data_IF_194700068752
#
_entry.id   IF_194700068752
#
_cell.length_a   1.000
_cell.length_b   1.000
_cell.length_c   1.000
_cell.angle_alpha   90.00
_cell.angle_beta   90.00
_cell.angle_gamma   90.00
#
_symmetry.space_group_name_H-M   'P 1'
#
loop_
_entity.id
_entity.type
_entity.pdbx_description
1 polymer ?
#
# COMPACT_ATOMS: atom_id res chain seq x y z
N UNK A 1 -29.02 28.36 -40.06
CA UNK A 1 -27.67 28.34 -40.38
C UNK A 1 -27.78 26.91 -39.25
N UNK A 2 -26.81 25.95 -39.72
CA UNK A 2 -26.60 24.49 -39.09
C UNK A 2 -24.85 24.20 -39.32
N UNK A 3 -24.07 24.33 -37.94
CA UNK A 3 -22.72 24.07 -38.16
C UNK A 3 -22.80 22.36 -37.48
N UNK A 4 -21.96 21.44 -37.84
CA UNK A 4 -21.43 20.06 -37.66
C UNK A 4 -19.91 20.88 -37.73
N UNK A 5 -19.58 20.07 -36.63
CA UNK A 5 -17.69 20.37 -36.15
C UNK A 5 -17.16 18.84 -35.80
N UNK A 6 -16.81 18.39 -37.21
CA UNK A 6 -16.40 17.03 -37.22
C UNK A 6 -14.86 17.10 -37.22
N UNK A 7 -14.71 16.62 -35.57
CA UNK A 7 -13.40 16.42 -34.37
C UNK A 7 -13.05 14.86 -35.09
N UNK A 8 -11.93 15.49 -36.02
CA UNK A 8 -10.84 14.08 -36.11
C UNK A 8 -9.75 14.13 -35.24
N UNK A 9 -9.95 13.03 -33.91
CA UNK A 9 -8.70 12.86 -33.19
C UNK A 9 -8.01 11.64 -33.29
N UNK A 10 -6.24 11.84 -34.27
CA UNK A 10 -5.58 10.94 -34.02
C UNK A 10 -4.78 10.90 -33.05
N UNK A 11 -5.15 10.32 -32.11
CA UNK A 11 -3.96 10.37 -31.03
C UNK A 11 -2.87 9.24 -31.10
N UNK A 12 -1.94 9.36 -31.48
CA UNK A 12 -0.49 8.69 -31.54
C UNK A 12 -0.09 7.69 -30.51
N UNK A 13 -0.28 6.74 -30.45
CA UNK A 13 0.80 5.74 -29.41
C UNK A 13 2.03 6.13 -29.32
N UNK A 14 2.69 5.97 -28.24
CA UNK A 14 4.33 7.14 -27.78
C UNK A 14 5.10 5.33 -28.08
N UNK A 15 5.56 4.81 -28.56
CA UNK A 15 6.45 4.06 -28.99
C UNK A 15 7.79 4.09 -27.36
N UNK A 16 7.95 3.07 -27.22
CA UNK A 16 8.38 2.33 -26.15
C UNK A 16 10.22 2.54 -26.69
N UNK A 17 11.19 3.45 -26.07
CA UNK A 17 12.13 4.07 -26.30
C UNK A 17 13.08 3.94 -24.91
N UNK A 18 13.79 3.09 -24.75
CA UNK A 18 15.17 2.63 -23.74
C UNK A 18 16.04 3.59 -23.39
N UNK A 19 15.53 4.53 -21.75
CA UNK A 19 16.49 5.04 -20.94
C UNK A 19 16.98 4.45 -19.50
N UNK A 20 17.62 3.44 -19.76
CA UNK A 20 18.51 3.14 -18.91
C UNK A 20 19.66 4.29 -18.57
N UNK A 21 18.78 5.01 -17.50
CA UNK A 21 19.76 6.04 -16.24
C UNK A 21 19.31 5.57 -14.97
N UNK A 22 20.44 5.05 -14.53
CA UNK A 22 21.17 4.77 -13.08
C UNK A 22 20.70 6.05 -12.29
N UNK A 23 19.87 5.60 -11.62
CA UNK A 23 19.40 6.23 -10.23
C UNK A 23 20.58 5.57 -9.16
N UNK A 24 21.44 5.60 -8.94
CA UNK A 24 21.76 4.59 -7.66
C UNK A 24 21.81 6.00 -6.61
N UNK A 25 21.01 5.85 -6.28
CA UNK A 25 20.68 6.62 -4.71
C UNK A 25 20.94 5.48 -3.81
N UNK A 26 21.80 5.99 -2.84
CA UNK A 26 22.26 5.38 -1.67
C UNK A 26 21.31 4.88 -1.26
N UNK A 27 21.06 3.84 -0.44
CA UNK A 27 20.31 3.41 -0.03
C UNK A 27 20.67 3.22 1.75
N UNK A 28 20.86 4.50 2.54
CA UNK A 28 20.77 5.37 3.83
C UNK A 28 20.03 3.97 4.92
N UNK A 29 20.18 3.26 5.27
CA UNK A 29 20.16 2.54 6.77
C UNK A 29 18.44 2.75 7.00
N UNK A 30 17.71 2.10 6.82
CA UNK A 30 16.64 1.63 7.30
C UNK A 30 16.75 1.34 8.80
N UNK A 31 16.92 1.90 9.33
CA UNK A 31 16.61 1.29 11.18
C UNK A 31 15.61 1.03 11.45
N UNK A 32 15.08 -0.09 11.44
CA UNK A 32 14.15 -0.52 12.46
C UNK A 32 12.67 -0.39 12.51
N UNK A 33 12.31 -1.09 11.10
CA UNK A 33 10.86 -1.97 10.94
C UNK A 33 10.79 -2.50 12.15
N UNK A 34 10.09 -2.53 13.38
CA UNK A 34 10.11 -3.54 14.41
C UNK A 34 9.07 -4.48 13.41
N UNK A 35 9.11 -5.08 12.92
CA UNK A 35 8.43 -6.34 12.30
C UNK A 35 8.86 -7.57 13.78
N UNK A 36 7.50 -8.23 15.03
CA UNK A 36 8.08 -8.63 15.59
C UNK A 36 8.77 -9.79 15.00
N UNK A 37 9.36 -10.43 15.40
CA UNK A 37 10.43 -11.69 14.60
C UNK A 37 9.65 -12.36 15.32
N UNK A 38 8.93 -13.68 14.91
CA UNK A 38 8.30 -14.57 15.76
C UNK A 38 9.79 -15.69 16.18
N UNK A 39 10.22 -15.69 17.59
CA UNK A 39 11.24 -16.05 18.15
C UNK A 39 11.46 -17.75 17.91
N UNK A 40 10.51 -18.26 17.22
CA UNK A 40 10.31 -19.75 17.00
C UNK A 40 9.80 -19.52 15.96
N UNK A 41 9.83 -21.00 15.15
CA UNK A 41 9.50 -21.11 13.82
C UNK A 41 8.28 -21.67 14.02
N UNK A 42 7.35 -21.89 15.14
CA UNK A 42 6.13 -22.38 15.35
C UNK A 42 5.14 -21.15 14.90
N UNK A 43 5.68 -19.69 15.72
CA UNK A 43 5.28 -18.63 15.52
C UNK A 43 4.93 -18.00 14.71
N UNK A 44 5.95 -18.49 13.57
CA UNK A 44 6.32 -18.21 12.19
C UNK A 44 4.94 -18.79 11.33
N UNK A 45 4.76 -20.14 11.12
CA UNK A 45 3.50 -20.21 10.56
C UNK A 45 2.77 -20.74 10.93
N UNK A 46 2.28 -19.88 12.35
CA UNK A 46 0.89 -19.35 12.72
C UNK A 46 0.51 -17.97 12.38
N UNK A 47 1.87 -16.78 11.94
CA UNK A 47 1.19 -15.91 11.29
C UNK A 47 1.15 -15.32 10.09
N UNK A 48 1.79 -16.81 9.43
CA UNK A 48 1.54 -17.22 7.81
C UNK A 48 -0.08 -17.62 7.52
N UNK A 49 0.01 -18.54 8.86
CA UNK A 49 -1.55 -19.44 8.26
C UNK A 49 -2.95 -18.35 7.88
N UNK A 50 -2.90 -17.38 9.24
CA UNK A 50 -3.63 -16.20 9.73
C UNK A 50 -3.66 -15.30 8.32
N UNK A 51 -2.23 -15.08 8.30
CA UNK A 51 -2.31 -13.83 6.45
C UNK A 51 -2.59 -14.57 5.23
N UNK A 52 -2.65 -15.40 5.05
CA UNK A 52 -3.04 -16.61 4.21
C UNK A 52 -4.54 -16.65 4.01
N UNK A 53 -5.50 -17.14 5.20
CA UNK A 53 -6.57 -16.90 5.01
C UNK A 53 -7.35 -16.03 5.06
N UNK A 54 -6.84 -14.24 5.69
CA UNK A 54 -7.29 -13.22 4.93
C UNK A 54 -7.22 -12.72 3.97
N UNK A 55 -6.08 -13.05 3.17
CA UNK A 55 -6.17 -13.37 1.64
C UNK A 55 -7.12 -13.95 0.79
N UNK A 56 -7.62 -15.00 1.41
CA UNK A 56 -8.08 -15.71 -0.12
C UNK A 56 -9.85 -15.10 -0.25
N UNK A 57 -9.81 -15.47 -1.70
CA UNK A 57 -10.90 -14.66 -2.23
C UNK A 57 -12.29 -14.97 -1.39
N UNK A 58 -13.24 -14.00 -0.97
CA UNK A 58 -14.64 -14.32 -0.88
C UNK A 58 -15.71 -15.31 -1.39
N UNK A 59 -15.89 -16.12 -0.50
CA UNK A 59 -17.43 -17.13 -0.97
C UNK A 59 -17.94 -16.69 -2.09
N UNK A 60 -18.54 -15.11 -1.83
CA UNK A 60 -19.60 -14.86 -2.40
C UNK A 60 -18.83 -14.36 -3.99
N UNK A 61 -17.53 -13.69 -3.86
CA UNK A 61 -16.94 -13.72 -5.28
C UNK A 61 -16.53 -14.92 -6.01
N UNK A 62 -16.35 -16.29 -5.16
CA UNK A 62 -16.23 -17.12 -5.90
C UNK A 62 -17.28 -17.68 -6.35
N UNK A 63 -18.89 -17.56 -6.00
CA UNK A 63 -20.01 -18.02 -6.60
C UNK A 63 -20.41 -17.22 -7.93
N UNK A 64 -19.81 -16.39 -8.19
CA UNK A 64 -19.84 -15.06 -9.29
C UNK A 64 -18.82 -15.39 -10.90
N UNK A 65 -18.06 -16.53 -10.45
CA UNK A 65 -17.20 -16.88 -11.12
C UNK A 65 -17.70 -18.11 -12.25
N UNK A 66 -17.17 -18.39 -13.34
CA UNK A 66 -17.20 -19.76 -14.21
C UNK A 66 -16.09 -21.04 -14.00
N UNK A 67 -16.98 -21.82 -13.92
CA UNK A 67 -15.97 -23.56 -13.46
C UNK A 67 -14.27 -23.19 -14.07
N UNK A 68 -14.44 -22.22 -15.31
CA UNK A 68 -12.57 -22.45 -15.79
C UNK A 68 -12.30 -21.46 -15.02
N UNK A 69 -12.86 -20.54 -14.31
CA UNK A 69 -12.26 -19.61 -13.54
C UNK A 69 -11.87 -19.40 -12.07
N UNK A 70 -12.51 -20.48 -11.68
CA UNK A 70 -12.00 -21.18 -10.28
C UNK A 70 -11.60 -22.13 -10.51
N UNK A 71 -11.37 -22.74 -11.18
CA UNK A 71 -9.89 -23.64 -11.70
C UNK A 71 -8.46 -22.57 -11.51
N UNK A 72 -8.28 -21.63 -11.83
CA UNK A 72 -7.79 -20.62 -12.49
C UNK A 72 -7.58 -19.77 -10.91
N UNK A 73 -8.30 -19.72 -10.10
CA UNK A 73 -8.23 -19.03 -8.44
C UNK A 73 -7.66 -20.27 -7.93
N UNK A 74 -7.79 -21.64 -7.98
CA UNK A 74 -7.02 -22.29 -6.93
C UNK A 74 -5.92 -22.74 -7.59
N UNK A 75 -5.35 -22.13 -8.98
CA UNK A 75 -3.99 -22.32 -9.18
C UNK A 75 -3.68 -20.84 -8.81
N UNK A 76 -3.82 -19.70 -8.11
CA UNK A 76 -3.19 -19.10 -8.06
C UNK A 76 -3.71 -18.65 -6.15
N UNK A 77 -4.41 -19.05 -5.46
CA UNK A 77 -4.36 -19.18 -4.59
C UNK A 77 -2.78 -19.99 -4.06
N UNK A 78 -2.29 -21.36 -4.47
CA UNK A 78 -0.88 -21.56 -4.81
C UNK A 78 0.18 -21.27 -5.18
N UNK A 79 -0.20 -20.14 -6.32
CA UNK A 79 1.09 -19.08 -6.18
C UNK A 79 1.09 -18.42 -5.44
N UNK A 80 0.37 -17.60 -4.70
CA UNK A 80 0.05 -16.73 -3.75
C UNK A 80 0.49 -17.08 -2.37
N UNK A 81 -0.04 -18.53 -2.05
CA UNK A 81 0.98 -18.85 -0.98
C UNK A 81 2.20 -19.82 -0.83
N UNK A 82 3.02 -19.86 -2.26
CA UNK A 82 4.33 -19.81 -2.59
C UNK A 82 4.85 -18.30 -2.19
N UNK A 83 4.17 -17.03 -2.76
CA UNK A 83 4.84 -16.21 -2.90
C UNK A 83 4.64 -15.18 -1.36
N UNK A 84 3.82 -15.42 -0.46
CA UNK A 84 3.73 -15.27 1.02
C UNK A 84 4.85 -16.09 1.75
N UNK A 85 5.62 -17.26 1.49
CA UNK A 85 6.27 -18.26 1.83
C UNK A 85 7.88 -17.80 1.42
N UNK A 86 7.85 -16.66 0.39
CA UNK A 86 9.34 -16.37 -0.47
C UNK A 86 9.41 -14.95 -0.34
N UNK A 87 8.27 -14.22 -0.44
CA UNK A 87 8.83 -12.73 -0.65
C UNK A 87 8.89 -12.10 0.46
N UNK A 88 9.95 -10.56 0.60
CA UNK A 88 10.07 -10.13 1.79
C UNK A 88 8.98 -9.34 2.27
N UNK A 89 7.83 -9.02 1.65
CA UNK A 89 6.53 -8.36 1.54
C UNK A 89 5.53 -8.82 1.25
N UNK A 90 4.51 -9.14 1.42
CA UNK A 90 3.26 -9.37 0.97
C UNK A 90 2.08 -8.42 1.34
N UNK A 91 0.64 -8.21 0.44
CA UNK A 91 -0.31 -7.34 0.48
C UNK A 91 -0.68 -7.71 1.96
N UNK A 92 -1.25 -6.65 3.22
CA UNK A 92 -2.23 -7.25 4.19
C UNK A 92 -3.56 -7.47 3.61
N UNK A 93 -4.38 -6.80 2.61
CA UNK A 93 -5.52 -7.07 2.27
C UNK A 93 -5.95 -7.29 0.76
N UNK A 94 -6.68 -7.80 0.54
CA UNK A 94 -6.87 -7.93 -0.94
C UNK A 94 -8.45 -7.75 -1.53
N UNK A 95 -8.86 -6.46 -2.27
CA UNK A 95 -10.03 -7.00 -2.85
C UNK A 95 -10.66 -7.88 -3.91
N UNK A 96 -11.66 -7.99 -3.86
CA UNK A 96 -12.21 -8.53 -5.34
C UNK A 96 -12.00 -8.11 -6.56
N UNK A 97 -12.09 -6.72 -6.55
CA UNK A 97 -11.40 -6.33 -7.90
C UNK A 97 -9.57 -6.53 -7.95
N UNK A 98 -9.01 -6.97 -7.12
CA UNK A 98 -7.93 -7.41 -7.30
C UNK A 98 -7.57 -8.18 -7.77
N UNK A 99 -8.80 -9.62 -7.11
CA UNK A 99 -8.85 -10.90 -7.88
C UNK A 99 -9.30 -10.52 -9.17
N UNK A 100 -10.14 -10.05 -9.74
CA UNK A 100 -10.22 -9.94 -10.45
C UNK A 100 -9.05 -9.64 -11.69
N UNK A 101 -7.91 -8.56 -11.09
CA UNK A 101 -7.33 -8.09 -11.91
C UNK A 101 -5.94 -9.15 -12.01
N UNK A 102 -5.87 -10.14 -10.69
CA UNK A 102 -4.75 -11.45 -11.09
C UNK A 102 -5.53 -12.36 -12.01
N UNK A 103 -6.87 -12.33 -12.22
CA UNK A 103 -7.33 -13.23 -13.32
C UNK A 103 -7.29 -12.96 -14.69
N UNK A 104 -6.75 -11.56 -15.00
CA UNK A 104 -6.57 -11.15 -16.46
C UNK A 104 -4.95 -10.98 -16.61
N UNK A 105 -4.54 -11.06 -15.85
CA UNK A 105 -2.61 -11.33 -15.56
C UNK A 105 -2.22 -12.36 -16.73
N UNK A 106 -1.93 -12.89 -17.72
CA UNK A 106 -1.53 -14.13 -18.37
C UNK A 106 -0.21 -14.74 -17.83
N UNK A 107 0.76 -13.99 -17.55
CA UNK A 107 2.01 -14.38 -17.26
C UNK A 107 2.04 -15.00 -15.44
N UNK A 108 2.84 -15.38 -14.76
CA UNK A 108 3.25 -15.66 -13.43
C UNK A 108 4.38 -14.44 -12.65
N UNK A 109 5.10 -13.79 -13.60
CA UNK A 109 5.81 -12.67 -13.02
C UNK A 109 4.98 -11.29 -13.45
N UNK A 110 4.03 -11.29 -14.49
CA UNK A 110 3.20 -10.22 -14.02
C UNK A 110 2.61 -9.82 -12.49
N UNK A 111 2.15 -11.28 -12.31
CA UNK A 111 0.99 -11.03 -11.50
C UNK A 111 1.56 -11.50 -10.09
N UNK A 112 3.06 -11.87 -10.14
CA UNK A 112 4.21 -11.70 -8.70
C UNK A 112 4.46 -9.62 -8.61
N UNK A 113 4.57 -9.37 -10.10
CA UNK A 113 4.62 -7.78 -9.82
C UNK A 113 3.10 -7.19 -9.50
N UNK A 114 2.43 -7.44 -9.78
CA UNK A 114 1.11 -7.03 -8.87
C UNK A 114 0.79 -7.19 -7.78
N UNK A 115 1.17 -8.39 -6.96
CA UNK A 115 1.08 -8.63 -5.86
C UNK A 115 2.46 -7.47 -4.80
N UNK A 116 3.24 -7.59 -5.43
CA UNK A 116 4.34 -6.78 -5.15
C UNK A 116 4.25 -4.94 -5.19
N UNK A 117 3.80 -4.78 -6.37
CA UNK A 117 2.81 -3.31 -6.36
C UNK A 117 1.53 -3.10 -5.22
N UNK A 118 0.63 -4.00 -5.40
CA UNK A 118 0.00 -4.14 -4.08
C UNK A 118 0.40 -3.82 -2.41
N UNK A 119 1.54 -4.70 -2.05
CA UNK A 119 1.85 -4.50 -1.10
C UNK A 119 2.75 -3.22 -0.27
N UNK A 120 3.59 -2.50 -2.01
CA UNK A 120 4.02 -1.04 -1.70
C UNK A 120 3.04 0.08 -1.50
N UNK A 121 2.06 -0.41 -2.50
CA UNK A 121 0.60 0.84 -2.18
C UNK A 121 0.26 0.81 -1.32
N UNK A 122 0.22 -0.36 0.04
CA UNK A 122 -0.74 -0.50 1.09
C UNK A 122 0.23 0.06 2.02
N UNK A 123 1.54 -0.40 1.91
CA UNK A 123 2.51 0.50 2.95
C UNK A 123 2.87 1.61 2.91
N UNK A 124 2.43 2.26 1.61
CA UNK A 124 2.70 3.77 1.59
C UNK A 124 1.30 4.53 1.83
N UNK A 125 -0.07 3.93 1.51
CA UNK A 125 -1.23 4.46 2.39
C UNK A 125 -1.22 4.54 3.69
N UNK A 126 -0.74 3.28 4.19
CA UNK A 126 -0.83 3.41 5.80
C UNK A 126 0.26 4.40 6.37
N UNK A 127 1.34 4.64 5.79
CA UNK A 127 2.51 5.75 6.12
C UNK A 127 1.64 6.99 6.26
N UNK A 128 0.94 6.94 5.16
CA UNK A 128 0.53 8.50 4.89
C UNK A 128 -0.67 8.80 5.64
N UNK A 129 -1.49 7.88 5.97
CA UNK A 129 -2.44 7.74 7.09
C UNK A 129 -1.91 8.22 8.59
N UNK A 130 -0.81 7.48 8.86
CA UNK A 130 0.17 7.77 10.55
C UNK A 130 0.03 9.30 10.66
N UNK A 131 1.28 9.49 9.36
CA UNK A 131 1.64 11.18 8.92
C UNK A 131 0.68 12.34 9.60
N UNK A 132 -0.61 11.59 8.76
CA UNK A 132 -2.09 12.81 8.81
C UNK A 132 -2.55 12.62 9.96
N UNK A 133 -2.83 11.60 10.92
CA UNK A 133 -3.49 11.21 12.51
C UNK A 133 -2.19 12.22 13.15
N UNK A 134 -0.57 11.77 13.23
CA UNK A 134 0.41 12.48 14.12
C UNK A 134 -0.13 14.06 13.52
N UNK A 135 -0.44 14.48 12.46
CA UNK A 135 -0.23 16.18 12.49
C UNK A 135 -1.89 16.36 12.99
N UNK A 136 -2.91 15.63 13.23
CA UNK A 136 -3.64 16.17 13.58
C UNK A 136 -3.97 15.84 14.93
N UNK A 137 -3.29 15.09 15.30
CA UNK A 137 -2.75 14.85 17.19
C UNK A 137 -2.12 16.52 17.30
N UNK A 138 -0.95 17.07 17.16
CA UNK A 138 0.23 17.80 17.29
C UNK A 138 -1.20 19.33 17.20
N UNK A 139 -1.80 18.90 15.84
CA UNK A 139 -2.78 20.52 16.05
C UNK A 139 -3.68 20.11 17.17
N UNK A 140 -4.44 19.19 17.51
CA UNK A 140 -5.39 19.30 18.69
C UNK A 140 -4.32 19.69 20.34
N UNK A 141 -3.04 19.03 19.76
CA UNK A 141 -2.67 19.69 21.54
C UNK A 141 -2.17 20.92 21.11
N UNK A 142 -1.61 22.18 20.19
CA UNK A 142 -1.76 23.12 19.97
C UNK A 142 -2.70 24.11 20.27
N UNK A 143 -4.19 23.46 19.79
CA UNK A 143 -5.19 24.06 20.20
C UNK A 143 -5.87 23.95 21.68
N UNK A 144 -5.34 22.82 22.39
CA UNK A 144 -5.92 22.50 23.77
C UNK A 144 -4.45 23.79 24.35
N UNK A 145 -3.29 24.24 24.27
CA UNK A 145 -2.75 24.85 24.81
C UNK A 145 -3.25 26.07 24.88
N UNK A 146 -3.82 26.61 23.25
CA UNK A 146 -4.36 27.58 23.22
C UNK A 146 -5.16 28.16 24.04
N UNK A 147 -6.16 27.07 24.26
CA UNK A 147 -7.57 27.47 24.94
C UNK A 147 -7.43 27.44 26.53
N UNK A 148 -6.14 26.47 26.92
CA UNK A 148 -5.66 26.99 27.78
C UNK A 148 -5.02 28.00 28.42
N UNK A 149 -4.60 29.17 28.06
CA UNK A 149 -3.50 30.40 27.35
C UNK A 149 -4.74 31.06 27.67
N UNK A 150 -6.07 30.86 27.19
CA UNK A 150 -7.34 32.34 26.58
C UNK A 150 -7.74 31.61 28.12
N UNK A 151 -7.99 30.88 28.43
CA UNK A 151 -8.90 30.32 29.93
C UNK A 151 -8.62 30.89 31.20
N UNK A 152 -6.89 30.53 31.31
CA UNK A 152 -6.01 31.42 32.22
C UNK A 152 -5.06 31.65 32.18
N UNK A 153 -5.29 33.12 32.28
CA UNK A 153 -4.37 34.06 31.74
C UNK A 153 -3.00 34.63 32.71
N UNK A 154 -2.29 33.69 33.89
CA UNK A 154 -1.58 33.38 34.82
C UNK A 154 -0.65 32.83 34.68
N UNK A 155 -0.48 31.83 33.73
CA UNK A 155 0.80 30.42 33.79
C UNK A 155 2.01 31.13 32.86
N UNK A 156 3.06 31.67 33.80
CA UNK A 156 4.10 32.07 32.69
C UNK A 156 4.90 30.59 31.86
N UNK A 157 5.09 31.32 30.61
CA UNK A 157 6.00 30.37 29.45
C UNK A 157 7.43 30.07 30.06
N UNK A 158 8.39 29.55 29.90
CA UNK A 158 9.68 29.62 29.87
C UNK A 158 9.89 29.41 28.20
N UNK A 159 11.25 30.26 27.59
CA UNK A 159 11.19 30.72 26.44
C UNK A 159 11.71 29.38 25.62
N UNK A 160 10.91 29.06 25.04
CA UNK A 160 11.53 27.75 24.21
C UNK A 160 12.28 28.23 23.11
N UNK A 161 13.77 29.15 22.78
CA UNK A 161 14.01 29.15 22.11
C UNK A 161 15.05 28.50 20.89
N UNK A 162 13.94 28.47 19.55
CA UNK A 162 13.84 28.12 18.21
C UNK A 162 14.99 28.59 17.81
N UNK A 163 16.28 28.51 17.92
CA UNK A 163 17.54 28.66 17.10
C UNK A 163 17.33 28.33 15.11
N UNK A 164 17.08 29.11 14.12
CA UNK A 164 16.80 28.99 12.94
C UNK A 164 18.40 29.40 12.53
N UNK A 165 19.12 28.15 12.48
CA UNK A 165 20.30 28.21 11.54
C UNK A 165 20.02 28.74 10.11
N UNK A 166 20.27 29.42 9.50
CA UNK A 166 20.04 29.53 7.85
C UNK A 166 21.94 29.47 7.33
#
# INVERSE_FOLDING_TARGET
MKAIIKLCTCARVPSFSSSLQLFSRSITSLSSIHSETPSSTSDYAQSYELKLESLKPKETFLKTLNGNEQNLIKKLVKELEVYLWMAPSAPEVMSDDDWRRLLTQPSLSERVSFLRYLAITQYRAKQDLLKKQSADEAYIEYIKEQVRFYLFPGVFHPRIFISVQL
#
